data_IF_473987168253
#
_entry.id   IF_473987168253
#
_cell.length_a   1.000
_cell.length_b   1.000
_cell.length_c   1.000
_cell.angle_alpha   90.00
_cell.angle_beta   90.00
_cell.angle_gamma   90.00
#
_symmetry.space_group_name_H-M   'P 1'
#
loop_
_entity.id
_entity.type
_entity.pdbx_description
1 polymer ?
#
# COMPACT_ATOMS: atom_id res chain seq x y z
N UNK A 1 14.93 -18.17 13.77
CA UNK A 1 14.83 -18.70 12.26
C UNK A 1 13.99 -17.86 11.29
N UNK A 2 14.40 -17.30 10.47
CA UNK A 2 13.66 -16.77 9.01
C UNK A 2 13.62 -17.09 8.40
N UNK A 3 13.50 -18.63 7.74
CA UNK A 3 13.35 -18.95 6.27
C UNK A 3 12.77 -18.20 5.32
N UNK A 4 13.94 -17.48 4.01
CA UNK A 4 14.02 -17.06 3.35
C UNK A 4 13.24 -17.58 2.18
N UNK A 5 12.52 -18.71 2.30
CA UNK A 5 12.10 -19.42 0.92
C UNK A 5 11.16 -20.34 1.31
N UNK A 6 10.44 -19.90 2.61
CA UNK A 6 9.31 -20.50 3.14
C UNK A 6 8.00 -20.41 2.46
N UNK A 7 8.12 -19.05 1.32
CA UNK A 7 6.95 -19.43 0.42
C UNK A 7 7.47 -18.51 -1.33
N UNK A 8 7.26 -19.52 -2.16
CA UNK A 8 7.81 -19.75 -3.19
C UNK A 8 6.79 -18.91 -4.46
N UNK A 9 6.46 -17.48 -4.51
CA UNK A 9 5.56 -16.98 -4.94
C UNK A 9 6.35 -16.44 -6.04
N UNK A 10 7.35 -16.21 -5.55
CA UNK A 10 8.69 -15.76 -6.40
C UNK A 10 9.78 -16.44 -6.87
N UNK A 11 9.49 -17.61 -7.00
CA UNK A 11 10.38 -18.80 -7.07
C UNK A 11 11.81 -18.40 -5.76
N UNK A 12 12.66 -19.58 -6.30
CA UNK A 12 13.47 -19.35 -4.94
C UNK A 12 15.38 -19.45 -6.08
N UNK A 13 16.49 -19.74 -5.34
CA UNK A 13 17.82 -19.94 -6.14
C UNK A 13 17.77 -18.52 -6.97
N UNK A 14 19.12 -18.85 -7.82
CA UNK A 14 20.20 -17.86 -8.87
C UNK A 14 18.69 -17.34 -9.84
N UNK A 15 17.85 -18.43 -9.99
CA UNK A 15 16.69 -17.99 -10.84
C UNK A 15 15.24 -17.27 -10.11
N UNK A 16 15.55 -16.59 -8.96
CA UNK A 16 14.42 -16.02 -8.17
C UNK A 16 14.10 -14.50 -9.15
N UNK A 17 12.56 -14.33 -8.86
CA UNK A 17 12.64 -13.00 -10.05
C UNK A 17 13.23 -11.78 -9.58
N UNK A 18 13.80 -11.24 -10.37
CA UNK A 18 14.37 -10.01 -10.48
C UNK A 18 13.59 -9.05 -9.83
N UNK A 19 12.01 -8.82 -10.34
CA UNK A 19 11.22 -7.65 -9.63
C UNK A 19 10.65 -8.23 -8.31
N UNK A 20 10.97 -9.21 -7.14
CA UNK A 20 10.85 -9.38 -6.17
C UNK A 20 10.48 -8.16 -5.30
N UNK A 21 11.62 -7.37 -4.85
CA UNK A 21 11.96 -6.38 -4.49
C UNK A 21 10.64 -5.25 -4.45
N UNK A 22 10.80 -4.77 -5.94
CA UNK A 22 9.80 -3.74 -6.47
C UNK A 22 8.37 -4.29 -6.13
N UNK A 23 8.04 -5.54 -6.64
CA UNK A 23 6.71 -5.77 -6.54
C UNK A 23 6.06 -5.99 -4.66
N UNK A 24 7.01 -6.47 -3.80
CA UNK A 24 6.81 -6.20 -2.58
C UNK A 24 6.84 -4.53 -2.08
N UNK A 25 7.51 -3.55 -2.91
CA UNK A 25 7.17 -2.66 -2.60
C UNK A 25 6.04 -1.45 -3.17
N UNK A 26 5.49 -2.27 -3.89
CA UNK A 26 4.55 -1.39 -4.98
C UNK A 26 3.08 -2.15 -4.46
N UNK A 27 2.94 -3.61 -3.56
CA UNK A 27 2.37 -4.30 -2.85
C UNK A 27 1.89 -3.48 -1.47
N UNK A 28 2.81 -3.18 -1.01
CA UNK A 28 2.96 -2.70 0.00
C UNK A 28 2.57 -1.60 0.21
N UNK A 29 2.65 -0.25 -0.69
CA UNK A 29 2.43 0.80 -0.65
C UNK A 29 0.78 1.25 -1.09
N UNK A 30 0.40 0.33 -1.97
CA UNK A 30 -1.45 0.27 -2.55
C UNK A 30 -1.65 -0.28 -0.90
N UNK A 31 -1.40 -1.36 -0.59
CA UNK A 31 -2.42 -2.15 0.76
C UNK A 31 -2.12 -0.76 1.98
N UNK A 32 -0.97 -0.09 2.25
CA UNK A 32 -1.23 1.08 3.78
C UNK A 32 -1.94 1.81 2.69
N UNK A 33 -2.12 2.74 2.03
CA UNK A 33 -2.67 3.76 0.96
C UNK A 33 -4.66 2.94 0.69
N UNK A 34 -5.06 1.93 1.25
CA UNK A 34 -6.33 1.36 0.78
C UNK A 34 -6.32 1.00 2.49
N UNK A 35 -5.82 0.71 3.29
CA UNK A 35 -6.50 0.15 4.52
C UNK A 35 -6.32 1.56 5.43
N UNK A 36 -5.36 2.78 4.93
CA UNK A 36 -5.60 3.78 6.05
C UNK A 36 -6.76 4.62 5.73
N UNK A 37 -7.09 4.49 4.30
CA UNK A 37 -7.99 5.93 3.98
C UNK A 37 -10.01 5.12 3.76
N UNK A 38 -9.79 3.44 3.97
CA UNK A 38 -11.32 2.90 3.22
C UNK A 38 -11.02 1.40 4.26
N UNK A 39 -12.19 1.35 4.77
CA UNK A 39 -12.81 -0.02 4.76
C UNK A 39 -13.63 -0.90 3.97
N UNK A 40 -12.94 -2.15 3.36
CA UNK A 40 -13.19 -2.92 2.46
C UNK A 40 -14.20 -4.01 3.17
N UNK A 41 -15.16 -4.00 2.47
CA UNK A 41 -15.93 -5.37 3.12
C UNK A 41 -16.38 -6.27 1.57
N UNK A 42 -16.47 -7.36 1.23
CA UNK A 42 -17.15 -8.28 0.52
C UNK A 42 -18.66 -8.01 -0.07
N UNK A 43 -18.97 -7.87 -1.12
CA UNK A 43 -20.07 -7.57 -1.72
C UNK A 43 -20.77 -9.25 -1.34
N UNK A 44 -21.59 -9.32 -0.44
CA UNK A 44 -22.30 -10.64 -0.19
C UNK A 44 -22.76 -11.63 -1.51
N UNK A 45 -22.25 -12.88 -1.14
CA UNK A 45 -22.51 -13.81 -2.36
C UNK A 45 -21.62 -13.38 -3.18
N UNK A 46 -20.51 -12.60 -3.54
CA UNK A 46 -19.93 -12.59 -4.15
C UNK A 46 -18.96 -14.15 -4.60
N UNK A 47 -19.12 -14.75 -5.60
CA UNK A 47 -17.97 -15.85 -5.97
C UNK A 47 -16.65 -15.60 -6.26
N UNK A 48 -15.57 -16.08 -5.47
CA UNK A 48 -14.22 -15.52 -5.78
C UNK A 48 -14.12 -17.01 -6.54
N UNK A 49 -13.59 -16.99 -8.02
CA UNK A 49 -13.69 -18.39 -8.73
C UNK A 49 -12.15 -18.24 -9.54
N UNK A 50 -11.59 -18.66 -10.05
CA UNK A 50 -10.24 -18.97 -10.79
C UNK A 50 -10.56 -18.91 -12.07
N UNK A 51 -10.40 -18.06 -12.81
CA UNK A 51 -9.94 -18.54 -14.90
C UNK A 51 -8.60 -19.12 -14.98
N UNK A 52 -9.19 -20.08 -15.81
CA UNK A 52 -8.04 -21.11 -15.86
C UNK A 52 -7.28 -19.85 -16.91
N UNK A 53 -6.02 -19.64 -16.89
CA UNK A 53 -4.88 -18.63 -17.35
C UNK A 53 -3.63 -19.24 -17.02
N UNK A 54 -2.93 -18.32 -17.54
CA UNK A 54 -0.96 -19.44 -17.28
C UNK A 54 -0.97 -18.15 -16.06
N UNK A 55 -1.64 -16.90 -15.95
CA UNK A 55 -1.66 -16.42 -14.34
C UNK A 55 -2.94 -16.95 -13.90
N UNK A 56 -2.67 -16.54 -12.54
CA UNK A 56 -3.49 -16.54 -11.75
C UNK A 56 -4.74 -15.55 -11.91
N UNK A 57 -6.10 -15.84 -12.26
CA UNK A 57 -7.09 -14.28 -12.26
C UNK A 57 -8.27 -14.91 -11.75
N UNK A 58 -8.78 -13.55 -11.09
CA UNK A 58 -10.49 -14.20 -10.83
C UNK A 58 -11.17 -13.97 -12.25
N UNK A 59 -12.26 -15.27 -12.10
CA UNK A 59 -12.96 -15.22 -13.35
C UNK A 59 -14.19 -13.81 -13.25
N UNK A 60 -14.35 -13.55 -12.35
CA UNK A 60 -15.67 -12.58 -11.86
C UNK A 60 -15.46 -11.29 -11.16
N UNK A 61 -13.88 -11.27 -11.07
CA UNK A 61 -12.79 -10.20 -10.28
C UNK A 61 -13.34 -10.00 -8.75
N UNK A 62 -12.76 -9.10 -7.75
CA UNK A 62 -13.27 -8.97 -6.29
C UNK A 62 -14.31 -7.69 -6.21
N UNK A 63 -15.65 -8.28 -6.15
CA UNK A 63 -16.64 -6.76 -6.01
C UNK A 63 -16.43 -6.71 -4.46
N UNK A 64 -16.31 -5.31 -3.81
CA UNK A 64 -15.99 -4.93 -2.78
C UNK A 64 -16.95 -4.04 -2.22
N UNK A 65 -17.58 -3.36 -1.18
CA UNK A 65 -18.26 -2.32 -0.76
C UNK A 65 -17.26 -1.48 -0.02
N UNK A 66 -16.86 -0.29 -0.57
CA UNK A 66 -15.54 0.69 -0.32
C UNK A 66 -16.19 1.90 0.83
N UNK A 67 -16.00 1.73 2.09
CA UNK A 67 -16.28 2.44 3.08
C UNK A 67 -15.47 3.57 3.23
N UNK A 68 -15.71 4.79 3.11
CA UNK A 68 -14.21 5.76 4.06
C UNK A 68 -14.57 5.42 5.20
N UNK A 69 -13.06 5.97 5.72
CA UNK A 69 -12.39 6.03 7.42
C UNK A 69 -12.19 7.05 7.81
N UNK A 70 -12.92 7.14 8.78
CA UNK A 70 -12.47 8.96 9.74
C UNK A 70 -10.92 8.72 9.83
N UNK A 71 -10.54 10.08 9.20
CA UNK A 71 -8.99 9.51 9.50
C UNK A 71 -8.22 10.90 10.54
N UNK A 72 -9.01 11.61 10.93
CA UNK A 72 -8.94 12.49 12.24
C UNK A 72 -7.99 12.71 12.93
N UNK A 73 -8.08 11.28 13.94
CA UNK A 73 -7.05 10.98 14.83
C UNK A 73 -6.12 10.39 14.42
N UNK A 74 -6.06 10.00 13.13
CA UNK A 74 -4.94 9.13 12.60
C UNK A 74 -3.62 10.42 12.26
N UNK A 75 -3.95 11.65 12.00
CA UNK A 75 -3.74 12.54 11.19
C UNK A 75 -3.32 13.16 12.24
N UNK A 76 -3.82 13.65 13.30
CA UNK A 76 -3.13 14.67 14.34
C UNK A 76 -2.63 13.64 15.33
N UNK A 77 -2.50 12.38 15.41
CA UNK A 77 -1.30 11.77 16.11
C UNK A 77 -0.05 11.43 15.13
N UNK A 78 -0.35 11.28 13.86
CA UNK A 78 0.80 11.51 12.71
C UNK A 78 1.39 12.71 12.66
N UNK A 79 0.33 14.15 12.64
CA UNK A 79 1.43 15.11 13.22
C UNK A 79 2.17 15.54 14.38
N UNK A 80 1.37 14.86 15.17
CA UNK A 80 2.28 15.28 16.61
C UNK A 80 3.66 14.27 16.56
N UNK A 81 3.17 13.12 15.77
CA UNK A 81 4.58 11.90 15.96
C UNK A 81 5.69 12.86 14.81
N UNK A 82 5.12 13.44 14.29
CA UNK A 82 6.23 13.86 13.30
C UNK A 82 7.00 15.48 13.74
N UNK A 83 5.98 16.37 14.25
CA UNK A 83 6.20 17.42 15.00
C UNK A 83 7.38 17.11 16.38
N UNK A 84 7.15 16.01 16.78
CA UNK A 84 8.04 15.34 17.78
C UNK A 84 9.37 15.22 17.10
N UNK A 85 9.25 14.72 16.23
CA UNK A 85 10.98 14.29 15.38
C UNK A 85 11.32 15.61 14.89
N UNK A 86 11.03 16.47 14.23
CA UNK A 86 11.29 17.90 14.30
C UNK A 86 12.23 18.55 15.03
N UNK A 87 11.87 18.43 16.35
CA UNK A 87 12.15 18.84 17.18
C UNK A 87 13.40 17.99 17.91
N UNK A 88 13.67 16.80 17.57
CA UNK A 88 14.77 15.74 17.24
C UNK A 88 15.68 16.51 16.57
N UNK A 89 15.88 17.25 15.13
CA UNK A 89 16.56 16.80 14.12
C UNK A 89 17.04 18.39 13.62
N UNK A 90 17.79 19.09 14.87
CA UNK A 90 18.52 20.32 14.07
C UNK A 90 18.78 20.40 13.07
N UNK A 91 18.81 21.80 12.12
CA UNK A 91 18.58 21.85 10.81
C UNK A 91 20.33 21.61 10.25
N UNK A 92 20.27 20.81 9.40
CA UNK A 92 21.63 21.24 8.30
C UNK A 92 20.73 21.59 7.03
N UNK A 93 20.74 22.53 6.44
CA UNK A 93 19.26 22.84 5.94
C UNK A 93 19.39 22.67 4.64
N UNK A 94 17.88 22.31 4.11
CA UNK A 94 17.77 23.84 2.60
C UNK A 94 16.44 23.98 2.48
N UNK A 95 15.91 24.96 2.86
CA UNK A 95 14.60 26.03 3.18
C UNK A 95 14.02 25.44 2.07
N UNK A 96 12.68 24.85 2.41
CA UNK A 96 11.18 25.02 1.61
C UNK A 96 10.38 25.54 1.60
N UNK A 97 10.01 26.57 0.65
CA UNK A 97 8.98 27.53 0.22
C UNK A 97 8.19 26.62 -0.56
N UNK A 98 6.90 26.52 0.70
CA UNK A 98 5.48 26.05 0.55
C UNK A 98 4.84 26.83 -0.40
N UNK A 99 4.23 26.29 -1.46
CA UNK A 99 3.26 26.17 -2.35
C UNK A 99 1.95 25.78 -2.31
N UNK A 100 0.79 25.74 -1.70
CA UNK A 100 -0.41 25.44 -1.95
C UNK A 100 -1.10 24.38 -3.14
N UNK A 101 -1.66 23.26 -2.17
CA UNK A 101 -2.91 23.15 -1.90
C UNK A 101 -4.12 22.87 -2.87
N UNK A 102 -3.48 22.41 -4.11
CA UNK A 102 -3.75 21.20 -4.89
C UNK A 102 -2.93 19.89 -5.40
N UNK A 103 -3.79 18.61 -5.37
CA UNK A 103 -2.96 17.32 -5.79
C UNK A 103 -4.55 17.18 -6.91
N UNK A 104 -3.96 17.27 -8.19
CA UNK A 104 -4.60 16.93 -9.28
C UNK A 104 -4.36 15.44 -9.03
N UNK A 105 -4.81 14.55 -8.67
CA UNK A 105 -4.39 13.28 -9.06
C UNK A 105 -4.38 12.47 -10.65
N UNK A 106 -3.82 13.27 -11.66
CA UNK A 106 -3.73 12.44 -12.91
C UNK A 106 -3.85 11.26 -13.27
N UNK A 107 -4.57 10.56 -13.52
CA UNK A 107 -3.77 8.90 -13.69
C UNK A 107 -3.21 8.51 -15.15
N UNK A 108 -2.09 8.34 -15.37
CA UNK A 108 -1.58 8.18 -16.61
C UNK A 108 -2.03 6.04 -16.95
#
# INVERSE_FOLDING_TARGET
MHDSNKYVAFNAGPRICLGKDLAYLQMKSVVASVLLRHRLTLVPGHKVEQKMSLTLFMKHGLMVNVHPRELGAIVARAKKDMEAKLQGQECVGVKCHGVNGEAVVGVA
#
